data_IF_873063716928
#
_entry.id   IF_873063716928
#
_cell.length_a   1.000
_cell.length_b   1.000
_cell.length_c   1.000
_cell.angle_alpha   90.00
_cell.angle_beta   90.00
_cell.angle_gamma   90.00
#
_symmetry.space_group_name_H-M   'P 1'
#
loop_
_entity.id
_entity.type
_entity.pdbx_description
1 polymer ?
#
# COMPACT_ATOMS: atom_id res chain seq x y z
N UNK A 1 -26.37 -53.71 15.16
CA UNK A 1 -24.95 -54.45 14.55
C UNK A 1 -23.90 -53.60 14.76
N UNK A 2 -23.06 -53.32 16.14
CA UNK A 2 -21.41 -52.36 16.17
C UNK A 2 -20.68 -52.82 14.96
N UNK A 3 -20.15 -51.27 14.74
CA UNK A 3 -19.08 -51.11 14.64
C UNK A 3 -18.05 -49.76 14.68
N UNK A 4 -17.49 -50.26 16.58
CA UNK A 4 -16.65 -49.10 16.03
C UNK A 4 -14.96 -49.26 15.66
N UNK A 5 -15.12 -47.85 14.92
CA UNK A 5 -13.68 -48.16 14.35
C UNK A 5 -13.10 -46.30 15.02
N UNK A 6 -12.18 -46.63 16.04
CA UNK A 6 -11.46 -45.34 16.87
C UNK A 6 -10.14 -45.63 16.00
N UNK A 7 -9.48 -44.69 15.11
CA UNK A 7 -8.21 -44.01 15.33
C UNK A 7 -7.75 -43.20 16.09
N UNK A 8 -6.73 -44.27 16.94
CA UNK A 8 -5.72 -43.69 17.82
C UNK A 8 -4.71 -42.40 17.23
N UNK A 9 -3.77 -41.56 17.65
CA UNK A 9 -3.03 -41.16 17.44
C UNK A 9 -1.50 -42.26 18.11
N UNK A 10 -0.34 -41.89 17.68
CA UNK A 10 1.03 -42.15 18.45
C UNK A 10 1.57 -41.21 18.72
N UNK A 11 1.68 -40.67 19.85
CA UNK A 11 3.06 -39.68 20.90
C UNK A 11 3.61 -41.00 20.92
N UNK A 12 5.02 -40.41 20.53
CA UNK A 12 6.28 -40.79 21.26
C UNK A 12 7.17 -40.17 20.15
N UNK A 13 8.06 -39.07 20.23
CA UNK A 13 9.11 -39.12 21.93
C UNK A 13 10.65 -39.14 21.66
N UNK A 14 11.52 -38.33 22.04
CA UNK A 14 13.18 -38.78 21.92
C UNK A 14 13.62 -37.20 21.43
N UNK A 15 13.57 -36.18 21.72
CA UNK A 15 14.83 -35.45 22.91
C UNK A 15 16.36 -35.88 21.99
N UNK A 16 17.50 -34.57 22.12
CA UNK A 16 19.14 -34.82 22.11
C UNK A 16 19.61 -35.01 21.18
N UNK A 17 20.04 -33.84 19.85
CA UNK A 17 21.16 -33.98 19.88
C UNK A 17 21.73 -32.32 20.16
N UNK A 18 22.63 -31.97 20.62
CA UNK A 18 23.47 -30.69 21.11
C UNK A 18 24.41 -30.19 19.48
N UNK A 19 24.32 -28.95 19.28
CA UNK A 19 25.22 -28.15 18.52
C UNK A 19 25.69 -27.18 19.28
N UNK A 20 27.02 -27.21 19.81
CA UNK A 20 27.87 -25.86 20.32
C UNK A 20 27.77 -25.03 19.08
N UNK A 21 27.44 -23.60 19.41
CA UNK A 21 27.96 -22.58 18.42
C UNK A 21 28.56 -21.32 19.09
N UNK A 22 29.74 -21.82 19.46
CA UNK A 22 31.00 -20.81 20.05
C UNK A 22 31.22 -19.83 19.13
N UNK A 23 30.69 -18.77 19.58
CA UNK A 23 31.22 -17.23 19.32
C UNK A 23 32.85 -17.10 19.00
N UNK A 24 33.29 -16.34 18.12
CA UNK A 24 34.50 -15.92 17.99
C UNK A 24 34.84 -14.60 18.74
N UNK A 25 35.70 -14.51 19.86
CA UNK A 25 35.99 -13.10 20.73
C UNK A 25 36.72 -12.12 19.77
N UNK A 26 37.19 -10.80 19.78
CA UNK A 26 37.37 -9.78 19.35
C UNK A 26 39.16 -9.75 19.22
N UNK A 27 39.10 -9.26 18.23
CA UNK A 27 40.70 -8.90 17.81
C UNK A 27 41.21 -7.80 18.55
N UNK A 28 42.53 -8.15 19.19
CA UNK A 28 42.66 -6.68 19.82
C UNK A 28 43.52 -5.68 19.19
N UNK A 29 43.41 -4.57 20.33
CA UNK A 29 44.13 -3.18 20.08
C UNK A 29 45.78 -3.12 19.48
N UNK A 30 45.96 -2.11 18.66
CA UNK A 30 47.25 -1.76 18.72
C UNK A 30 47.07 -0.37 18.92
N UNK A 31 47.50 -0.38 20.26
CA UNK A 31 48.43 1.32 20.56
C UNK A 31 49.44 1.22 20.07
N UNK A 32 49.80 2.72 19.67
CA UNK A 32 50.49 3.14 19.39
C UNK A 32 50.79 4.45 19.62
N UNK A 33 51.80 4.79 21.05
CA UNK A 33 52.21 5.83 21.59
C UNK A 33 53.71 6.14 20.79
N UNK A 34 54.52 7.29 20.72
CA UNK A 34 55.49 7.39 20.03
C UNK A 34 55.56 9.01 19.84
N UNK A 35 55.27 10.51 20.67
CA UNK A 35 56.75 10.71 21.33
C UNK A 35 57.42 11.22 20.25
N UNK A 36 57.09 13.00 20.03
CA UNK A 36 58.13 13.46 19.97
C UNK A 36 57.54 14.81 20.05
N UNK A 37 58.08 15.39 21.04
CA UNK A 37 59.12 16.35 21.21
C UNK A 37 59.37 17.91 20.90
N UNK A 38 59.05 18.82 22.12
CA UNK A 38 58.74 20.21 21.91
C UNK A 38 59.99 20.83 21.04
N UNK A 39 59.86 22.25 20.50
CA UNK A 39 60.55 22.92 20.73
C UNK A 39 59.97 24.37 20.81
N UNK A 40 60.43 25.17 21.66
CA UNK A 40 59.84 26.70 22.38
C UNK A 40 60.72 27.49 22.30
N UNK A 41 60.37 28.24 20.67
CA UNK A 41 60.63 29.44 20.13
C UNK A 41 60.08 31.13 20.23
N UNK A 42 60.40 31.03 22.11
CA UNK A 42 60.43 32.39 22.20
C UNK A 42 60.99 33.79 21.66
N UNK A 43 60.47 34.82 20.92
CA UNK A 43 61.52 36.28 21.03
C UNK A 43 60.55 36.75 20.15
N UNK A 44 60.98 38.17 19.72
CA UNK A 44 60.95 39.18 19.24
C UNK A 44 59.86 40.61 19.62
N UNK A 45 60.13 41.43 19.83
CA UNK A 45 59.20 42.76 20.29
C UNK A 45 59.15 43.98 19.12
N UNK A 46 58.37 44.39 18.50
CA UNK A 46 58.05 46.06 18.08
C UNK A 46 59.23 46.36 17.16
N UNK A 47 58.27 47.22 16.54
CA UNK A 47 58.37 48.22 15.24
C UNK A 47 57.23 49.00 14.70
N UNK A 48 56.91 49.99 15.48
CA UNK A 48 55.49 51.15 14.86
C UNK A 48 55.99 51.84 13.82
N UNK A 49 55.31 52.49 12.89
CA UNK A 49 55.35 53.46 11.82
C UNK A 49 54.64 53.56 10.59
N UNK A 50 53.79 54.54 10.80
CA UNK A 50 52.98 55.22 9.44
C UNK A 50 51.89 54.73 8.56
N UNK A 51 50.91 54.48 8.02
CA UNK A 51 50.23 55.09 7.07
C UNK A 51 51.17 54.65 5.37
N UNK A 52 49.90 53.80 4.75
CA UNK A 52 50.03 53.55 3.59
C UNK A 52 48.59 53.07 3.23
N UNK A 53 47.75 53.55 2.86
CA UNK A 53 46.44 53.26 2.14
C UNK A 53 46.74 52.53 0.71
N UNK A 54 46.75 51.43 0.17
CA UNK A 54 46.50 51.51 -0.82
C UNK A 54 45.23 50.27 -1.34
N UNK A 55 44.37 51.50 -2.21
CA UNK A 55 43.26 50.45 -3.13
C UNK A 55 42.40 49.78 -2.72
N UNK A 56 40.91 49.72 -2.78
CA UNK A 56 39.87 48.50 -3.17
C UNK A 56 40.72 48.57 -5.21
N UNK A 57 41.26 47.11 -4.80
CA UNK A 57 41.80 46.49 -5.86
C UNK A 57 41.59 45.48 -6.15
N UNK A 58 40.32 44.64 -6.37
CA UNK A 58 39.72 43.55 -7.04
C UNK A 58 40.90 42.38 -7.51
N UNK A 59 41.66 41.36 -7.01
CA UNK A 59 41.87 40.42 -7.53
C UNK A 59 41.36 38.96 -7.76
N UNK A 60 40.57 39.07 -8.60
CA UNK A 60 40.31 37.37 -8.70
C UNK A 60 40.65 36.43 -8.11
N UNK A 61 40.15 35.80 -7.56
CA UNK A 61 40.64 34.34 -7.31
C UNK A 61 40.78 33.93 -8.73
N UNK A 62 41.94 33.23 -8.80
CA UNK A 62 42.25 32.08 -10.18
C UNK A 62 41.22 31.42 -10.54
N UNK A 63 40.59 30.48 -11.70
CA UNK A 63 39.62 29.46 -11.57
C UNK A 63 40.14 28.33 -10.96
N UNK A 64 39.94 28.44 -9.68
CA UNK A 64 39.69 27.13 -8.64
C UNK A 64 38.62 26.27 -9.12
N UNK A 65 38.64 25.45 -10.15
CA UNK A 65 37.85 24.25 -10.38
C UNK A 65 37.32 23.95 -8.99
N UNK A 66 35.49 24.40 -8.92
CA UNK A 66 35.26 24.01 -7.81
C UNK A 66 35.05 22.07 -7.81
N UNK A 67 35.51 22.03 -6.72
CA UNK A 67 35.04 20.47 -6.30
C UNK A 67 33.54 20.29 -6.50
N UNK A 68 33.10 18.92 -6.97
CA UNK A 68 31.76 18.27 -6.95
C UNK A 68 31.17 18.59 -5.88
N UNK A 69 31.70 18.39 -4.58
CA UNK A 69 31.22 18.75 -3.67
C UNK A 69 30.88 20.26 -3.38
N UNK A 70 31.28 20.99 -3.90
CA UNK A 70 31.23 23.00 -3.77
C UNK A 70 30.25 22.97 -4.88
N UNK A 71 30.08 22.06 -5.93
CA UNK A 71 29.09 22.39 -6.98
C UNK A 71 27.95 22.04 -6.41
N UNK A 72 27.54 21.00 -5.94
CA UNK A 72 26.60 19.93 -4.96
C UNK A 72 25.92 21.27 -4.11
N UNK A 73 26.80 21.14 -3.49
CA UNK A 73 26.28 22.38 -2.51
C UNK A 73 25.99 23.75 -3.01
N UNK A 74 26.30 24.31 -4.01
CA UNK A 74 25.56 25.23 -4.83
C UNK A 74 24.35 24.79 -5.10
N UNK A 75 24.27 24.11 -6.03
CA UNK A 75 22.64 23.32 -6.63
C UNK A 75 21.82 23.47 -5.49
N UNK A 76 22.38 22.67 -4.37
CA UNK A 76 21.12 22.24 -3.39
C UNK A 76 21.09 23.66 -2.74
N UNK A 77 22.13 24.71 -2.53
CA UNK A 77 21.19 26.09 -2.02
C UNK A 77 20.51 26.95 -2.62
N UNK A 78 21.04 26.45 -4.04
CA UNK A 78 19.81 27.31 -5.04
C UNK A 78 18.50 26.90 -5.27
N UNK A 79 18.65 25.58 -5.18
CA UNK A 79 16.84 24.91 -5.38
C UNK A 79 16.16 25.42 -3.74
N UNK A 80 16.63 25.01 -2.90
CA UNK A 80 16.13 25.49 -1.61
C UNK A 80 16.13 26.82 -1.28
N UNK A 81 16.56 27.48 -1.93
CA UNK A 81 16.04 28.87 -2.19
C UNK A 81 15.30 29.49 -2.57
N UNK A 82 15.12 29.08 -3.77
CA UNK A 82 14.03 28.95 -5.29
C UNK A 82 12.53 28.15 -3.96
N UNK A 83 12.96 27.25 -3.31
CA UNK A 83 11.66 26.69 -2.52
C UNK A 83 10.98 25.41 -3.17
N UNK A 84 12.59 25.17 -4.00
CA UNK A 84 12.11 23.54 -4.19
C UNK A 84 12.27 22.55 -2.83
N UNK A 85 11.68 21.69 -2.95
CA UNK A 85 11.66 20.74 -1.49
C UNK A 85 12.32 19.80 -2.04
N UNK A 86 13.35 19.27 -1.37
CA UNK A 86 14.55 18.65 -1.90
C UNK A 86 14.67 17.28 -0.67
N UNK A 87 14.53 16.23 -1.02
CA UNK A 87 14.44 15.22 -0.21
C UNK A 87 15.59 14.52 0.31
N UNK A 88 16.90 15.55 1.04
CA UNK A 88 18.07 15.53 1.94
C UNK A 88 18.04 14.30 2.87
N UNK A 89 16.57 14.28 3.56
CA UNK A 89 16.73 13.10 4.95
C UNK A 89 17.02 11.93 3.44
N UNK A 90 16.72 11.55 2.28
CA UNK A 90 16.92 10.46 1.35
C UNK A 90 18.37 10.26 1.33
N UNK A 91 19.01 10.88 1.65
CA UNK A 91 20.39 10.91 1.80
C UNK A 91 21.21 9.93 2.63
N UNK A 92 22.13 9.38 2.56
CA UNK A 92 22.78 8.43 3.70
C UNK A 92 23.81 9.62 4.41
N UNK A 93 23.36 9.34 5.89
CA UNK A 93 23.55 10.01 7.32
C UNK A 93 25.45 10.89 7.16
N UNK A 94 26.32 10.04 6.68
CA UNK A 94 27.38 10.85 5.96
C UNK A 94 27.78 11.62 5.09
N UNK A 95 26.75 11.08 3.81
CA UNK A 95 26.60 12.28 3.04
C UNK A 95 25.85 14.04 3.24
N UNK A 96 24.85 14.22 4.11
CA UNK A 96 23.88 14.73 4.68
C UNK A 96 24.91 15.62 5.80
N UNK A 97 25.72 14.77 6.69
CA UNK A 97 27.18 15.73 7.12
C UNK A 97 27.80 16.42 6.42
N UNK A 98 28.60 15.78 5.58
CA UNK A 98 29.29 16.42 4.71
C UNK A 98 28.52 17.24 3.85
N UNK A 99 27.78 17.44 3.04
CA UNK A 99 26.96 18.23 2.25
C UNK A 99 26.39 19.84 3.23
N UNK A 100 26.30 19.12 4.39
CA UNK A 100 25.86 20.48 5.69
C UNK A 100 27.27 20.85 6.06
N UNK A 101 28.57 20.08 6.24
CA UNK A 101 29.48 20.79 6.59
C UNK A 101 30.23 22.29 5.49
N UNK A 102 30.19 21.38 4.30
CA UNK A 102 29.99 21.71 3.00
C UNK A 102 29.75 23.35 2.89
N UNK A 103 28.48 23.49 2.90
CA UNK A 103 27.59 24.65 2.68
C UNK A 103 27.86 25.70 3.82
N UNK A 104 28.05 25.20 5.24
CA UNK A 104 28.99 25.74 6.23
C UNK A 104 29.92 26.56 5.92
N UNK A 105 31.37 25.87 5.46
CA UNK A 105 32.17 26.54 4.65
C UNK A 105 31.93 27.31 3.60
N UNK A 106 31.03 27.36 2.92
CA UNK A 106 30.92 28.31 1.60
C UNK A 106 30.61 29.52 2.19
N UNK A 107 31.41 30.53 1.46
CA UNK A 107 30.98 31.85 1.54
C UNK A 107 30.10 32.37 0.65
N UNK A 108 30.05 33.94 0.14
CA UNK A 108 29.54 34.53 -1.17
C UNK A 108 30.06 34.28 -2.77
N UNK A 109 28.98 33.55 -3.06
CA UNK A 109 29.29 32.84 -4.63
C UNK A 109 28.93 34.18 -5.55
N UNK A 110 29.69 34.63 -6.54
CA UNK A 110 29.20 35.88 -7.52
C UNK A 110 28.34 34.79 -8.69
N UNK A 111 27.58 35.86 -9.27
CA UNK A 111 26.43 35.22 -10.65
C UNK A 111 27.08 34.64 -11.48
N UNK A 112 28.18 35.19 -12.12
CA UNK A 112 29.10 34.22 -13.20
C UNK A 112 29.87 32.71 -12.71
N UNK A 113 29.68 32.81 -11.52
CA UNK A 113 30.12 31.45 -10.66
C UNK A 113 28.79 30.32 -10.57
N UNK A 114 27.62 30.77 -10.15
CA UNK A 114 26.54 30.25 -9.92
C UNK A 114 25.74 29.79 -11.32
N UNK A 115 25.98 30.50 -12.33
CA UNK A 115 25.54 30.00 -13.99
C UNK A 115 26.46 29.47 -14.49
N UNK A 116 28.03 29.19 -14.28
CA UNK A 116 28.74 28.14 -14.60
C UNK A 116 28.32 26.82 -13.82
N UNK A 117 28.04 26.74 -13.17
CA UNK A 117 27.46 25.87 -11.75
C UNK A 117 26.15 24.88 -12.19
N UNK A 118 25.24 25.77 -12.61
CA UNK A 118 23.86 25.80 -12.85
C UNK A 118 23.65 25.00 -14.06
N UNK A 119 24.44 25.57 -15.36
CA UNK A 119 24.89 25.25 -16.88
C UNK A 119 25.79 23.92 -16.82
N UNK A 120 26.14 23.51 -15.85
CA UNK A 120 26.98 22.23 -15.82
C UNK A 120 25.72 21.49 -15.56
N UNK A 121 25.55 21.36 -14.63
CA UNK A 121 24.33 20.76 -14.10
C UNK A 121 23.33 20.57 -14.95
N UNK A 122 22.38 21.59 -15.58
CA UNK A 122 21.47 21.23 -16.76
C UNK A 122 21.84 20.37 -17.96
N UNK A 123 23.61 20.35 -18.36
CA UNK A 123 24.30 19.84 -19.49
C UNK A 123 24.25 18.33 -18.46
N UNK A 124 24.38 17.63 -17.49
CA UNK A 124 24.43 16.92 -16.76
C UNK A 124 23.21 16.17 -16.62
N UNK A 125 22.43 17.07 -16.49
CA UNK A 125 21.06 16.26 -16.47
C UNK A 125 20.37 15.91 -17.62
N UNK A 126 20.92 16.53 -18.99
CA UNK A 126 20.33 16.58 -20.39
C UNK A 126 20.92 15.65 -21.16
N UNK A 127 22.61 15.13 -20.36
CA UNK A 127 22.81 13.65 -21.16
C UNK A 127 22.79 13.03 -20.01
N UNK A 128 22.01 12.58 -19.38
CA UNK A 128 21.22 11.65 -18.23
C UNK A 128 20.07 10.65 -19.38
N UNK A 129 20.51 10.00 -20.28
CA UNK A 129 19.52 9.51 -21.33
C UNK A 129 18.53 8.29 -20.36
N UNK A 130 19.31 7.71 -19.43
CA UNK A 130 18.44 6.78 -18.67
C UNK A 130 19.19 7.19 -17.14
N UNK A 131 18.34 6.74 -16.26
CA UNK A 131 18.87 6.74 -14.99
C UNK A 131 18.60 5.53 -14.22
N UNK A 132 19.30 4.75 -13.80
CA UNK A 132 19.09 3.66 -12.73
C UNK A 132 18.55 3.88 -11.44
N UNK A 133 17.63 3.15 -11.37
CA UNK A 133 16.99 3.12 -9.86
C UNK A 133 17.93 3.17 -8.55
N UNK A 134 18.01 3.64 -7.23
CA UNK A 134 19.17 4.07 -7.01
C UNK A 134 19.13 2.77 -5.87
N UNK A 135 19.97 1.75 -6.00
CA UNK A 135 20.21 0.43 -4.72
C UNK A 135 18.96 -0.61 -5.39
N UNK A 136 19.03 -1.73 -4.76
CA UNK A 136 17.91 -2.91 -4.80
C UNK A 136 16.31 -2.45 -4.50
N UNK A 137 15.82 -1.64 -3.82
CA UNK A 137 14.76 -1.17 -3.90
C UNK A 137 14.26 -0.35 -5.00
N UNK A 138 14.53 0.28 -5.58
CA UNK A 138 14.30 1.40 -6.37
C UNK A 138 14.17 0.44 -7.99
N UNK A 139 15.33 -0.53 -7.95
CA UNK A 139 15.81 -1.58 -8.78
C UNK A 139 14.08 -2.85 -8.67
N UNK A 140 13.72 -2.90 -7.45
CA UNK A 140 12.82 -4.38 -7.46
C UNK A 140 11.46 -2.83 -7.86
N UNK A 141 11.09 -2.24 -7.47
CA UNK A 141 10.00 -1.08 -7.94
C UNK A 141 9.90 -1.13 -9.13
N UNK A 142 11.27 -0.63 -9.86
CA UNK A 142 11.17 -0.46 -11.54
C UNK A 142 11.01 -2.02 -12.32
N UNK A 143 11.01 -3.18 -11.46
CA UNK A 143 10.95 -4.36 -12.03
C UNK A 143 9.71 -5.19 -11.66
N UNK A 144 8.86 -4.29 -10.95
CA UNK A 144 7.60 -4.74 -10.69
C UNK A 144 6.31 -5.17 -11.77
N UNK A 145 5.85 -6.37 -11.53
CA UNK A 145 5.19 -6.99 -12.37
C UNK A 145 6.44 -8.04 -13.79
N UNK A 146 7.29 -7.61 -13.52
CA UNK A 146 8.38 -8.21 -14.69
C UNK A 146 9.28 -9.17 -13.99
N UNK A 147 9.25 -9.42 -12.99
CA UNK A 147 9.95 -10.40 -12.50
C UNK A 147 8.77 -11.58 -11.43
N UNK A 148 8.59 -12.68 -11.10
CA UNK A 148 7.98 -13.34 -10.36
C UNK A 148 8.01 -12.82 -8.66
N UNK A 149 6.58 -12.79 -8.39
CA UNK A 149 6.08 -12.63 -6.75
C UNK A 149 7.71 -12.97 -5.78
N UNK A 150 7.73 -14.37 -6.15
CA UNK A 150 8.75 -15.55 -5.14
C UNK A 150 9.85 -14.33 -5.36
N UNK A 151 10.66 -14.09 -6.56
CA UNK A 151 11.75 -13.73 -6.69
C UNK A 151 12.24 -12.59 -5.71
N UNK A 152 11.25 -11.47 -6.42
CA UNK A 152 10.88 -9.89 -5.87
C UNK A 152 10.91 -10.55 -3.91
N UNK A 153 9.90 -11.37 -3.57
CA UNK A 153 10.46 -11.11 -2.12
C UNK A 153 11.35 -12.20 -1.50
N UNK A 154 12.19 -12.99 -2.22
CA UNK A 154 13.66 -13.40 -1.92
C UNK A 154 14.41 -12.53 -1.74
N UNK A 155 14.52 -11.06 -3.24
CA UNK A 155 15.47 -10.58 -3.47
C UNK A 155 15.30 -9.52 -2.25
N UNK A 156 13.82 -9.14 -1.78
CA UNK A 156 13.51 -8.57 -0.49
C UNK A 156 14.17 -8.50 0.94
N UNK A 157 13.75 -10.26 1.18
CA UNK A 157 14.51 -10.89 2.45
C UNK A 157 16.48 -10.82 2.08
N UNK A 158 16.34 -11.06 0.99
CA UNK A 158 18.14 -11.02 1.35
C UNK A 158 18.68 -9.61 1.87
N UNK A 159 18.22 -8.49 0.97
CA UNK A 159 18.34 -7.68 1.11
C UNK A 159 18.08 -6.68 2.64
N UNK A 160 17.38 -6.78 3.10
CA UNK A 160 16.67 -6.43 4.47
C UNK A 160 15.98 -5.51 4.10
N UNK A 161 15.46 -4.94 5.29
CA UNK A 161 14.01 -4.19 5.84
C UNK A 161 15.04 -2.69 5.18
N UNK A 162 16.00 -2.36 5.75
CA UNK A 162 16.60 -0.95 5.97
C UNK A 162 17.52 -1.10 4.66
N UNK A 163 17.59 -1.67 3.65
CA UNK A 163 18.31 -1.37 2.00
C UNK A 163 16.53 -0.78 1.51
N UNK A 164 15.49 -1.18 1.81
CA UNK A 164 14.49 -0.53 0.90
C UNK A 164 13.59 0.27 0.95
N UNK A 165 14.50 1.46 1.57
CA UNK A 165 14.08 2.78 1.84
C UNK A 165 13.35 3.25 3.00
N UNK A 166 12.29 3.77 3.62
CA UNK A 166 11.71 4.73 4.72
C UNK A 166 11.12 3.22 4.96
N UNK A 167 10.70 2.78 6.21
CA UNK A 167 10.07 1.50 6.22
C UNK A 167 8.44 2.19 6.51
N UNK A 168 7.99 3.51 7.32
CA UNK A 168 7.40 4.08 7.51
C UNK A 168 6.35 4.38 5.79
N UNK A 169 7.08 4.66 4.83
CA UNK A 169 6.58 4.25 3.27
C UNK A 169 5.80 3.27 2.89
N UNK A 170 5.83 2.27 3.53
CA UNK A 170 5.57 1.00 3.41
C UNK A 170 4.48 0.83 4.52
N UNK A 171 4.47 0.98 5.47
CA UNK A 171 3.59 1.04 6.45
C UNK A 171 2.21 1.71 6.23
N UNK A 172 2.34 2.82 5.25
CA UNK A 172 1.43 3.79 5.25
C UNK A 172 0.95 3.53 4.18
N UNK A 173 1.76 2.46 3.26
CA UNK A 173 1.26 2.07 2.01
C UNK A 173 -0.12 0.91 1.85
N UNK A 174 0.04 0.08 3.27
CA UNK A 174 -0.89 -1.13 3.66
C UNK A 174 -2.78 -0.42 3.74
N UNK A 175 -3.52 -1.06 3.80
CA UNK A 175 -4.94 -0.91 3.57
C UNK A 175 -4.91 -0.53 4.93
N UNK A 176 -6.04 -0.07 5.19
CA UNK A 176 -6.25 0.29 6.98
C UNK A 176 -7.16 -0.80 7.85
N UNK A 177 -7.25 -1.49 7.03
CA UNK A 177 -8.01 -3.38 7.93
C UNK A 177 -6.67 -3.49 8.11
N UNK A 178 -5.46 -3.87 7.54
CA UNK A 178 -4.12 -4.83 7.72
C UNK A 178 -4.05 -4.06 8.74
N UNK A 179 -3.75 -2.38 8.59
CA UNK A 179 -2.79 -1.97 9.70
C UNK A 179 -3.58 -1.69 11.11
N UNK A 180 -4.95 -2.00 11.14
CA UNK A 180 -5.85 -1.89 12.04
C UNK A 180 -4.93 -3.63 12.88
N UNK A 181 -5.20 -4.97 12.09
CA UNK A 181 -4.45 -6.21 12.41
C UNK A 181 -3.58 -6.06 13.09
N UNK A 182 -2.92 -5.57 12.05
CA UNK A 182 -1.08 -5.46 12.63
C UNK A 182 -1.32 -4.54 13.95
N UNK A 183 -1.71 -3.56 14.33
CA UNK A 183 -1.99 -2.80 15.28
C UNK A 183 -2.43 -4.19 16.70
N UNK A 184 -3.43 -4.39 16.11
CA UNK A 184 -4.10 -5.36 17.30
C UNK A 184 -3.19 -6.46 18.03
N UNK A 185 -2.70 -7.46 17.04
CA UNK A 185 -0.98 -8.08 17.07
C UNK A 185 -0.02 -6.88 18.00
N UNK A 186 0.11 -6.31 18.31
CA UNK A 186 0.84 -5.05 18.47
C UNK A 186 0.60 -4.42 20.21
N UNK A 187 1.94 -4.48 20.89
CA UNK A 187 1.52 -3.70 22.09
C UNK A 187 0.84 -2.42 22.01
N UNK A 188 -0.06 -1.85 23.20
CA UNK A 188 -0.93 -0.48 22.65
C UNK A 188 -0.12 0.84 22.57
N UNK A 189 1.27 0.89 23.09
CA UNK A 189 2.44 1.66 22.74
C UNK A 189 2.72 1.75 20.83
N UNK A 190 3.08 0.91 21.03
CA UNK A 190 3.80 0.54 19.32
C UNK A 190 2.50 1.08 18.72
N UNK A 191 1.36 0.61 18.76
CA UNK A 191 0.43 0.53 18.28
C UNK A 191 -0.06 1.95 18.19
N UNK A 192 -0.07 3.11 19.17
CA UNK A 192 0.06 4.05 19.20
C UNK A 192 1.08 5.05 18.36
N UNK A 193 2.09 4.68 18.20
CA UNK A 193 3.19 5.11 17.58
C UNK A 193 3.01 4.90 16.11
N UNK A 194 2.61 3.75 15.71
CA UNK A 194 1.95 3.38 14.27
C UNK A 194 0.90 4.60 14.16
N UNK A 195 -0.10 4.61 15.06
CA UNK A 195 -1.17 5.17 14.47
C UNK A 195 -0.73 6.78 14.40
N UNK A 196 0.05 7.36 15.07
CA UNK A 196 1.09 8.69 14.83
C UNK A 196 1.49 8.86 14.17
N UNK A 197 1.96 7.88 13.24
CA UNK A 197 2.91 8.18 12.26
C UNK A 197 1.88 8.19 10.68
N UNK A 198 0.95 7.58 10.51
CA UNK A 198 -0.65 7.97 9.24
C UNK A 198 -0.51 9.24 9.66
N UNK A 199 -1.57 9.45 8.14
CA UNK A 199 -2.00 10.54 7.77
C UNK A 199 -3.27 10.29 8.85
N UNK A 200 -3.99 11.77 8.70
CA UNK A 200 -5.33 11.85 9.57
C UNK A 200 -6.34 11.09 9.12
N UNK A 201 -6.49 11.00 7.93
CA UNK A 201 -7.49 10.21 7.05
C UNK A 201 -7.35 8.65 7.13
N UNK A 202 -5.59 8.23 6.89
CA UNK A 202 -5.87 7.12 7.50
C UNK A 202 -5.81 6.32 8.82
N UNK A 203 -5.38 6.46 9.58
CA UNK A 203 -5.57 7.01 10.88
C UNK A 203 -6.63 6.60 11.09
N UNK A 204 -7.81 7.56 11.12
CA UNK A 204 -9.65 7.66 11.07
C UNK A 204 -9.98 6.50 10.55
N UNK A 205 -8.93 6.09 9.45
CA UNK A 205 -9.94 4.81 8.84
C UNK A 205 -9.56 3.58 9.77
N UNK A 206 -8.37 3.41 10.05
CA UNK A 206 -7.94 2.41 10.66
C UNK A 206 -8.18 2.28 12.25
N UNK A 207 -8.63 3.74 12.89
CA UNK A 207 -9.70 3.42 13.96
C UNK A 207 -11.06 2.54 13.52
N UNK A 208 -11.41 2.54 12.67
CA UNK A 208 -13.12 2.15 12.43
C UNK A 208 -13.09 0.43 12.29
N UNK A 209 -11.69 -0.10 12.16
CA UNK A 209 -11.58 -1.45 12.28
C UNK A 209 -11.26 -2.07 13.36
N UNK A 210 -11.08 -1.29 14.06
CA UNK A 210 -10.24 -1.80 15.67
C UNK A 210 -11.75 -1.82 16.47
N UNK A 211 -11.51 -2.76 17.50
CA UNK A 211 -12.59 -3.07 18.54
C UNK A 211 -12.31 -1.81 19.23
N UNK A 212 -13.59 -1.63 19.72
CA UNK A 212 -13.69 -0.06 20.52
C UNK A 212 -12.93 -0.33 21.32
N UNK A 213 -13.11 -0.98 22.87
CA UNK A 213 -11.98 -0.95 23.58
C UNK A 213 -10.43 -0.90 23.49
N UNK A 214 -10.17 -1.91 22.50
CA UNK A 214 -8.42 -1.56 21.97
C UNK A 214 -8.27 0.17 21.49
N UNK A 215 -9.15 0.47 20.21
CA UNK A 215 -8.91 1.61 19.97
C UNK A 215 -9.22 3.03 20.61
N UNK A 216 -9.64 2.68 21.71
CA UNK A 216 -9.77 3.71 23.01
C UNK A 216 -8.26 3.66 23.98
N UNK A 217 -7.80 2.23 24.20
CA UNK A 217 -6.25 1.94 24.58
C UNK A 217 -5.56 2.61 23.78
N UNK A 218 -5.21 2.43 22.42
CA UNK A 218 -4.64 3.03 21.79
C UNK A 218 -4.42 4.45 21.48
N UNK A 219 -5.63 4.97 21.29
CA UNK A 219 -5.87 6.98 21.46
C UNK A 219 -5.33 7.40 22.42
N UNK A 220 -5.49 6.87 23.60
CA UNK A 220 -4.93 6.81 25.08
C UNK A 220 -3.54 7.28 25.19
N UNK A 221 -3.35 5.90 24.60
CA UNK A 221 -1.69 6.01 24.58
C UNK A 221 -0.91 7.10 23.50
N UNK A 222 -1.63 7.42 22.50
CA UNK A 222 -1.02 8.58 21.85
C UNK A 222 -0.68 9.99 22.16
N UNK A 223 -1.15 10.09 23.64
CA UNK A 223 -1.18 11.21 24.50
C UNK A 223 0.44 10.78 25.46
N UNK A 224 0.88 9.73 25.06
CA UNK A 224 2.33 9.46 26.05
C UNK A 224 3.07 9.04 24.92
N UNK A 225 2.82 9.42 23.76
CA UNK A 225 4.00 8.90 22.68
C UNK A 225 5.07 10.71 22.63
N UNK A 226 4.59 11.53 23.46
CA UNK A 226 6.16 12.45 23.43
C UNK A 226 7.00 12.44 23.79
N UNK A 227 7.60 11.66 24.35
CA UNK A 227 8.44 11.04 25.04
C UNK A 227 9.29 10.09 24.06
N UNK A 228 8.88 9.42 23.24
CA UNK A 228 9.50 8.36 22.20
C UNK A 228 10.77 9.11 21.68
N UNK A 229 11.69 8.75 21.25
CA UNK A 229 12.75 8.83 20.63
C UNK A 229 12.87 8.54 18.91
N UNK A 230 13.22 9.43 18.23
CA UNK A 230 13.36 8.99 16.52
C UNK A 230 13.96 7.52 16.30
N UNK A 231 14.83 7.23 17.43
CA UNK A 231 15.41 5.68 17.20
C UNK A 231 14.64 4.57 17.50
N UNK A 232 14.01 5.39 18.19
CA UNK A 232 12.88 4.03 18.98
C UNK A 232 11.77 3.67 17.96
N UNK A 233 11.07 5.29 16.80
CA UNK A 233 10.26 5.15 16.11
C UNK A 233 11.23 4.34 15.23
N UNK A 234 11.79 4.55 14.69
CA UNK A 234 12.73 3.80 13.65
C UNK A 234 12.96 2.34 13.65
N UNK A 235 13.15 2.19 14.83
CA UNK A 235 12.99 0.93 15.20
C UNK A 235 11.62 -0.26 15.46
N UNK A 236 10.32 1.12 15.61
CA UNK A 236 9.21 0.24 15.57
C UNK A 236 9.05 0.23 14.18
N UNK A 237 9.35 0.87 13.12
CA UNK A 237 8.80 0.92 11.79
C UNK A 237 9.51 -0.04 11.10
N UNK A 238 10.79 -0.15 11.24
CA UNK A 238 11.71 -1.38 10.83
C UNK A 238 10.93 -3.25 11.48
N UNK A 239 11.07 -3.26 12.91
CA UNK A 239 9.78 -4.36 13.27
C UNK A 239 8.20 -4.28 12.65
N UNK A 240 7.65 -3.67 12.27
CA UNK A 240 6.49 -3.60 11.97
C UNK A 240 6.63 -4.27 10.27
N UNK A 241 7.51 -3.45 9.45
CA UNK A 241 7.43 -4.19 8.13
C UNK A 241 8.44 -5.20 8.23
N UNK A 242 8.84 -5.81 8.94
CA UNK A 242 9.72 -6.96 8.44
C UNK A 242 8.28 -8.23 8.94
N UNK A 243 7.63 -7.70 9.69
CA UNK A 243 6.39 -8.77 10.11
C UNK A 243 5.59 -8.55 9.00
N UNK A 244 5.41 -8.01 8.33
CA UNK A 244 4.43 -7.70 6.83
C UNK A 244 4.99 -8.47 5.66
N UNK A 245 6.48 -8.45 5.19
CA UNK A 245 6.99 -9.16 4.92
C UNK A 245 7.10 -10.40 5.16
N UNK A 246 7.22 -10.83 6.64
CA UNK A 246 7.10 -12.63 7.19
C UNK A 246 5.90 -13.05 6.91
N UNK A 247 4.61 -12.28 6.54
CA UNK A 247 3.67 -12.63 6.60
C UNK A 247 3.44 -13.75 4.97
N UNK A 248 3.24 -15.42 4.90
CA UNK A 248 3.38 -16.33 4.10
C UNK A 248 2.17 -15.30 2.66
N UNK A 249 3.07 -15.30 1.87
CA UNK A 249 2.07 -15.25 0.33
C UNK A 249 0.82 -16.22 0.52
N UNK A 250 -0.44 -15.23 0.51
CA UNK A 250 -1.41 -15.66 -0.33
C UNK A 250 -1.36 -16.14 -1.28
N UNK A 251 -1.67 -17.75 -1.43
CA UNK A 251 -1.70 -18.20 -2.68
C UNK A 251 -3.42 -17.68 -3.64
N UNK A 252 -4.03 -16.83 -2.98
CA UNK A 252 -5.58 -16.59 -3.59
C UNK A 252 -5.72 -14.41 -2.67
N UNK A 253 -5.98 -13.93 -3.73
CA UNK A 253 -5.91 -12.42 -3.31
C UNK A 253 -7.96 -12.23 -3.10
N UNK A 254 -8.23 -13.26 -2.92
CA UNK A 254 -9.95 -13.13 -2.93
C UNK A 254 -10.27 -14.18 -1.57
N UNK A 255 -11.08 -13.19 -0.69
CA UNK A 255 -11.35 -14.29 0.59
C UNK A 255 -11.77 -15.77 0.46
N UNK A 256 -11.90 -16.67 0.91
CA UNK A 256 -12.31 -18.20 0.51
C UNK A 256 -13.97 -18.00 0.44
N UNK A 257 -14.88 -16.55 0.92
CA UNK A 257 -16.46 -16.36 0.93
C UNK A 257 -16.49 -16.06 -0.12
N UNK A 258 -15.51 -14.90 -0.49
CA UNK A 258 -15.83 -14.06 -2.09
C UNK A 258 -15.73 -14.95 -2.86
N UNK A 259 -14.71 -15.95 -2.73
CA UNK A 259 -14.51 -17.26 -4.14
C UNK A 259 -15.22 -17.97 -4.24
N UNK A 260 -15.98 -18.71 -2.80
CA UNK A 260 -16.91 -19.47 -3.18
C UNK A 260 -18.32 -18.55 -3.34
N UNK A 261 -18.52 -17.78 -2.99
CA UNK A 261 -19.70 -16.92 -3.63
C UNK A 261 -19.71 -16.91 -4.97
N UNK A 262 -18.45 -16.41 -5.75
CA UNK A 262 -18.17 -16.37 -7.65
C UNK A 262 -19.11 -17.95 -8.02
N UNK A 263 -18.48 -19.07 -7.40
CA UNK A 263 -18.57 -19.92 -7.44
C UNK A 263 -19.60 -20.37 -7.66
N UNK A 264 -20.83 -19.65 -6.58
CA UNK A 264 -22.27 -20.02 -6.33
C UNK A 264 -23.42 -19.58 -7.22
N UNK A 265 -22.75 -17.93 -7.43
CA UNK A 265 -23.95 -17.36 -8.21
C UNK A 265 -23.47 -17.93 -9.55
N UNK A 266 -22.39 -18.48 -10.37
CA UNK A 266 -22.23 -19.65 -10.94
C UNK A 266 -23.43 -20.72 -11.12
N UNK A 267 -23.48 -21.22 -10.00
CA UNK A 267 -24.19 -22.81 -9.77
C UNK A 267 -25.75 -22.73 -10.11
N UNK A 268 -26.03 -23.94 -10.73
CA UNK A 268 -27.78 -23.38 -10.44
C UNK A 268 -28.37 -23.34 -9.30
N UNK A 269 -29.22 -22.72 -9.10
CA UNK A 269 -29.85 -22.49 -7.95
C UNK A 269 -30.47 -23.45 -7.00
N UNK A 270 -30.92 -24.27 -7.74
CA UNK A 270 -31.00 -25.68 -6.46
C UNK A 270 -29.75 -26.58 -5.74
N UNK A 271 -28.59 -26.37 -6.74
CA UNK A 271 -27.55 -26.68 -6.23
C UNK A 271 -26.69 -25.76 -5.19
N UNK A 272 -27.04 -24.68 -5.50
CA UNK A 272 -26.43 -23.35 -4.75
C UNK A 272 -26.85 -23.45 -3.39
N UNK A 273 -28.83 -23.41 -3.17
CA UNK A 273 -29.08 -24.02 -2.03
C UNK A 273 -29.03 -25.21 -1.44
N UNK A 274 -28.54 -26.19 -1.81
CA UNK A 274 -28.31 -27.39 -1.40
C UNK A 274 -27.01 -27.31 -0.98
N UNK A 275 -25.82 -26.37 -1.31
CA UNK A 275 -24.50 -26.37 -0.59
C UNK A 275 -25.10 -25.37 0.52
N UNK A 276 -25.44 -24.15 0.03
CA UNK A 276 -25.53 -23.40 1.41
C UNK A 276 -26.03 -23.37 2.30
N UNK A 277 -27.18 -25.13 2.51
CA UNK A 277 -27.72 -25.16 3.69
C UNK A 277 -26.78 -26.63 4.76
N UNK A 278 -25.95 -27.34 3.22
CA UNK A 278 -25.26 -28.18 4.00
C UNK A 278 -23.42 -26.94 5.02
N UNK A 279 -23.49 -26.07 4.47
CA UNK A 279 -22.70 -24.38 4.90
C UNK A 279 -22.84 -24.35 6.07
N UNK A 280 -24.68 -23.93 6.30
CA UNK A 280 -25.12 -23.30 7.29
C UNK A 280 -24.91 -24.74 8.27
N UNK A 281 -25.06 -25.99 8.26
CA UNK A 281 -25.26 -26.91 8.97
C UNK A 281 -23.09 -26.99 9.33
N UNK A 282 -22.33 -26.81 9.18
CA UNK A 282 -21.28 -27.01 8.97
C UNK A 282 -20.72 -25.74 10.08
N UNK A 283 -20.64 -24.56 9.17
CA UNK A 283 -20.35 -23.08 9.68
C UNK A 283 -21.15 -21.51 9.35
N UNK A 284 -22.10 -21.72 9.84
CA UNK A 284 -23.21 -20.67 9.80
C UNK A 284 -22.59 -19.15 9.72
N UNK A 285 -21.23 -19.02 9.57
CA UNK A 285 -20.56 -17.57 10.11
C UNK A 285 -20.20 -17.83 8.83
N UNK A 286 -19.01 -19.22 8.10
CA UNK A 286 -18.86 -18.90 6.57
C UNK A 286 -19.79 -18.85 6.13
N UNK A 287 -20.69 -19.78 5.88
CA UNK A 287 -21.91 -19.56 5.34
C UNK A 287 -22.82 -17.98 4.86
N UNK A 288 -22.95 -17.52 5.83
CA UNK A 288 -23.21 -15.95 5.77
C UNK A 288 -22.36 -15.12 5.16
N UNK A 289 -21.05 -15.11 5.19
CA UNK A 289 -20.45 -14.73 4.25
C UNK A 289 -20.53 -15.29 2.72
N UNK A 290 -20.45 -16.16 2.52
CA UNK A 290 -20.88 -16.74 1.11
C UNK A 290 -21.40 -15.96 0.76
N UNK A 291 -23.25 -16.13 1.21
CA UNK A 291 -24.68 -15.37 1.21
C UNK A 291 -24.05 -13.44 0.59
N UNK A 292 -23.31 -13.11 1.70
CA UNK A 292 -22.78 -11.69 1.25
C UNK A 292 -22.01 -11.83 -0.19
N UNK A 293 -21.50 -12.94 -0.40
CA UNK A 293 -20.36 -12.66 -1.60
C UNK A 293 -21.00 -13.03 -3.17
N UNK A 294 -22.31 -13.61 -3.18
CA UNK A 294 -23.24 -14.39 -4.09
C UNK A 294 -24.08 -13.11 -4.69
N UNK A 295 -23.78 -12.23 -5.93
CA UNK A 295 -24.25 -11.71 -6.36
C UNK A 295 -26.20 -12.14 -7.40
N UNK A 296 -26.54 -11.66 -6.75
CA UNK A 296 -28.80 -11.93 -7.20
C UNK A 296 -28.91 -11.09 -8.08
N UNK A 297 -30.05 -11.66 -8.48
CA UNK A 297 -30.83 -10.44 -9.34
C UNK A 297 -31.51 -9.77 -8.64
N UNK A 298 -32.13 -9.78 -7.21
CA UNK A 298 -32.46 -8.59 -6.58
C UNK A 298 -31.08 -7.65 -6.07
N UNK A 299 -29.99 -7.47 -6.47
CA UNK A 299 -28.92 -6.98 -6.11
C UNK A 299 -28.42 -5.79 -7.30
N UNK A 300 -29.16 -6.01 -8.63
CA UNK A 300 -28.80 -5.27 -9.68
C UNK A 300 -28.96 -3.81 -9.69
N UNK A 301 -30.41 -3.84 -8.46
CA UNK A 301 -31.14 -2.16 -8.36
C UNK A 301 -30.21 -1.42 -7.85
N UNK A 302 -29.58 -1.97 -6.81
CA UNK A 302 -28.67 -1.53 -5.44
C UNK A 302 -27.31 -1.24 -6.20
N UNK A 303 -26.74 -2.30 -6.86
CA UNK A 303 -25.42 -2.46 -7.22
C UNK A 303 -24.76 -1.54 -8.37
N UNK A 304 -25.76 -0.96 -9.48
CA UNK A 304 -26.08 -1.07 -10.48
C UNK A 304 -25.91 0.28 -10.78
N UNK A 305 -25.29 1.14 -11.52
CA UNK A 305 -25.20 2.79 -11.98
C UNK A 305 -26.31 2.65 -12.97
N UNK A 306 -27.44 3.54 -12.70
CA UNK A 306 -28.63 3.62 -13.98
C UNK A 306 -28.28 3.90 -15.54
N UNK A 307 -26.74 4.41 -15.28
CA UNK A 307 -26.44 4.59 -17.06
C UNK A 307 -25.60 3.59 -17.28
N UNK A 308 -25.71 2.24 -16.48
CA UNK A 308 -25.28 1.11 -17.25
C UNK A 308 -26.20 0.13 -17.67
N UNK A 309 -27.07 0.27 -17.16
CA UNK A 309 -28.78 -0.28 -17.68
C UNK A 309 -28.39 -0.96 -19.27
N UNK A 310 -28.80 0.24 -20.16
CA UNK A 310 -29.12 0.35 -21.24
C UNK A 310 -27.46 -0.71 -21.97
N UNK A 311 -26.55 -0.92 -20.98
CA UNK A 311 -25.32 -1.67 -21.81
C UNK A 311 -25.44 -3.15 -21.19
N UNK A 312 -26.02 -3.47 -20.18
CA UNK A 312 -26.77 -4.71 -19.99
C UNK A 312 -28.12 -5.37 -20.73
N UNK A 313 -28.64 -4.36 -20.85
CA UNK A 313 -30.48 -4.37 -21.52
C UNK A 313 -29.73 -5.24 -23.28
N UNK A 314 -28.52 -4.16 -23.94
CA UNK A 314 -28.60 -4.74 -24.91
C UNK A 314 -27.83 -6.19 -25.56
N UNK A 315 -27.01 -6.61 -24.43
CA UNK A 315 -26.46 -8.39 -25.10
C UNK A 315 -27.28 -9.45 -24.03
N UNK A 316 -28.52 -8.89 -23.53
CA UNK A 316 -29.27 -9.79 -23.21
C UNK A 316 -30.39 -9.56 -24.47
N UNK A 317 -31.17 -11.20 -24.81
CA UNK A 317 -32.11 -11.29 -25.15
C UNK A 317 -33.90 -11.14 -24.57
N UNK A 318 -34.31 -10.08 -24.98
CA UNK A 318 -35.49 -9.68 -24.79
C UNK A 318 -36.71 -10.87 -24.12
N UNK A 319 -36.95 -11.89 -24.36
CA UNK A 319 -37.75 -13.07 -24.05
C UNK A 319 -37.00 -13.16 -22.47
N UNK A 320 -35.75 -13.19 -21.96
CA UNK A 320 -34.91 -13.19 -20.64
C UNK A 320 -35.29 -12.57 -19.72
N UNK A 321 -35.54 -11.09 -20.67
CA UNK A 321 -35.89 -10.10 -19.70
C UNK A 321 -37.26 -9.99 -19.24
N UNK A 322 -37.96 -10.58 -20.59
CA UNK A 322 -39.49 -10.76 -20.02
C UNK A 322 -39.79 -11.64 -19.09
N UNK A 323 -38.90 -12.64 -18.88
CA UNK A 323 -39.71 -13.92 -17.89
C UNK A 323 -38.96 -14.33 -16.96
N UNK A 324 -37.60 -13.10 -16.44
CA UNK A 324 -37.38 -12.69 -15.25
C UNK A 324 -38.52 -11.84 -15.16
N UNK A 325 -38.47 -10.58 -14.99
CA UNK A 325 -39.82 -9.74 -14.95
C UNK A 325 -41.43 -10.31 -14.28
N UNK A 326 -41.48 -11.05 -15.43
CA UNK A 326 -42.94 -11.89 -15.14
C UNK A 326 -42.79 -12.82 -13.76
N UNK A 327 -41.63 -13.25 -13.70
CA UNK A 327 -41.50 -14.08 -12.44
C UNK A 327 -40.72 -13.54 -11.23
N UNK A 328 -40.11 -12.16 -11.56
CA UNK A 328 -40.39 -11.45 -10.06
C UNK A 328 -41.32 -11.26 -8.97
N UNK A 329 -41.37 -11.79 -8.29
CA UNK A 329 -42.62 -11.50 -7.35
C UNK A 329 -41.68 -10.95 -6.23
N UNK A 330 -41.07 -11.58 -5.67
CA UNK A 330 -40.71 -11.13 -3.93
C UNK A 330 -40.19 -9.20 -4.40
N UNK A 331 -40.10 -9.05 -3.64
CA UNK A 331 -40.21 -7.14 -3.09
C UNK A 331 -38.85 -6.65 -3.88
N UNK A 332 -37.45 -6.92 -3.92
CA UNK A 332 -36.51 -6.52 -4.20
C UNK A 332 -36.33 -7.26 -5.76
N UNK A 333 -36.42 -8.27 -5.77
CA UNK A 333 -36.93 -8.70 -8.03
C UNK A 333 -37.88 -7.77 -8.40
N UNK A 334 -38.84 -7.40 -7.90
CA UNK A 334 -39.37 -6.05 -8.38
C UNK A 334 -38.94 -4.88 -8.48
N UNK A 335 -38.65 -4.31 -7.34
CA UNK A 335 -37.67 -3.28 -7.61
C UNK A 335 -36.16 -3.01 -8.51
N UNK A 336 -35.96 -4.25 -8.75
CA UNK A 336 -34.87 -4.12 -9.71
C UNK A 336 -35.47 -4.31 -11.29
N UNK A 337 -36.62 -5.14 -11.13
CA UNK A 337 -37.27 -5.38 -12.54
C UNK A 337 -38.04 -3.65 -12.83
N UNK A 338 -38.15 -3.05 -12.10
CA UNK A 338 -38.87 -1.70 -12.34
C UNK A 338 -37.96 -0.73 -12.79
N UNK A 339 -36.62 -1.21 -12.21
CA UNK A 339 -34.96 -0.45 -12.06
C UNK A 339 -34.78 -0.04 -13.77
N UNK A 340 -34.48 -1.71 -14.32
CA UNK A 340 -34.26 -1.69 -15.08
C UNK A 340 -35.01 -1.07 -15.94
N UNK A 341 -36.71 -1.71 -16.08
CA UNK A 341 -37.53 -0.67 -17.22
C UNK A 341 -36.95 0.64 -16.94
N UNK A 342 -37.16 1.68 -15.79
CA UNK A 342 -36.86 2.89 -15.97
C UNK A 342 -35.54 3.62 -16.58
N UNK A 343 -34.83 2.61 -16.70
CA UNK A 343 -33.70 3.14 -17.31
C UNK A 343 -33.11 2.51 -18.48
N UNK A 344 -33.75 2.33 -18.97
CA UNK A 344 -34.27 1.66 -20.10
C UNK A 344 -35.13 3.26 -21.82
N UNK A 345 -34.77 2.76 -22.73
CA UNK A 345 -35.61 3.77 -23.66
C UNK A 345 -36.88 3.45 -23.82
N UNK A 346 -38.21 4.13 -23.12
CA UNK A 346 -39.79 3.95 -23.55
C UNK A 346 -40.42 3.20 -24.17
N UNK A 347 -39.80 3.27 -25.45
CA UNK A 347 -40.34 2.14 -26.33
C UNK A 347 -40.26 0.94 -25.63
N UNK A 348 -38.58 0.70 -25.37
CA UNK A 348 -38.34 -0.78 -25.23
C UNK A 348 -38.97 -1.26 -23.84
N UNK A 349 -38.78 -0.18 -22.77
CA UNK A 349 -39.85 -0.34 -21.24
C UNK A 349 -41.41 -0.80 -22.17
N UNK A 350 -42.37 0.06 -22.43
CA UNK A 350 -43.61 -0.39 -23.05
C UNK A 350 -43.50 -1.50 -23.58
N UNK A 351 -42.77 -2.05 -24.53
CA UNK A 351 -43.13 -3.53 -25.12
C UNK A 351 -42.56 -4.51 -23.87
N UNK A 352 -41.70 -4.60 -22.99
CA UNK A 352 -41.60 -5.39 -22.33
C UNK A 352 -42.88 -5.66 -21.38
N UNK A 353 -43.16 -4.76 -20.83
CA UNK A 353 -44.38 -4.78 -19.78
C UNK A 353 -45.46 -4.95 -20.84
N UNK A 354 -45.92 -4.77 -21.51
CA UNK A 354 -47.27 -5.58 -22.57
C UNK A 354 -46.88 -7.20 -22.51
N UNK A 355 -45.41 -7.57 -23.12
CA UNK A 355 -45.00 -8.57 -22.80
C UNK A 355 -45.29 -9.46 -21.62
N UNK A 356 -44.63 -8.56 -20.90
CA UNK A 356 -44.86 -9.69 -19.59
C UNK A 356 -46.35 -9.84 -19.06
N UNK A 357 -47.03 -8.97 -19.25
CA UNK A 357 -48.63 -8.98 -18.73
C UNK A 357 -49.28 -9.83 -19.45
N UNK A 358 -48.86 -10.05 -20.94
CA UNK A 358 -49.27 -11.41 -21.94
C UNK A 358 -48.26 -12.84 -21.66
N UNK A 359 -47.27 -12.82 -20.97
CA UNK A 359 -46.60 -14.02 -20.64
C UNK A 359 -47.49 -15.02 -19.43
N UNK A 360 -47.75 -14.79 -18.94
CA UNK A 360 -48.92 -15.36 -17.73
C UNK A 360 -47.86 -15.97 -16.75
N UNK A 361 -48.30 -16.95 -15.62
CA UNK A 361 -47.52 -17.49 -14.77
C UNK A 361 -46.08 -18.45 -15.27
N UNK A 362 -45.00 -17.94 -14.84
CA UNK A 362 -44.11 -18.99 -15.16
C UNK A 362 -43.61 -19.77 -14.35
N UNK A 363 -43.15 -21.04 -14.79
CA UNK A 363 -42.54 -21.88 -14.19
C UNK A 363 -41.36 -21.65 -13.46
N UNK A 364 -41.09 -22.13 -12.36
CA UNK A 364 -40.01 -20.99 -10.94
C UNK A 364 -38.30 -21.56 -11.87
N UNK A 365 -38.00 -22.74 -12.27
CA UNK A 365 -37.27 -23.44 -13.29
C UNK A 365 -36.58 -22.45 -14.25
N UNK A 366 -37.93 -21.86 -15.29
CA UNK A 366 -37.35 -20.74 -16.50
C UNK A 366 -37.46 -19.66 -15.55
N UNK A 367 -38.33 -18.89 -14.54
CA UNK A 367 -37.63 -17.82 -14.21
C UNK A 367 -36.72 -17.58 -13.71
N UNK A 368 -35.49 -18.49 -12.55
CA UNK A 368 -34.72 -18.60 -12.09
C UNK A 368 -33.51 -18.47 -13.08
N UNK A 369 -33.85 -19.23 -14.24
CA UNK A 369 -32.47 -19.58 -15.46
C UNK A 369 -32.55 -18.16 -15.82
N UNK A 370 -33.37 -17.16 -16.18
CA UNK A 370 -33.71 -16.15 -17.07
C UNK A 370 -33.00 -15.30 -15.45
N UNK A 371 -33.09 -15.18 -15.01
CA UNK A 371 -32.56 -14.25 -13.64
C UNK A 371 -31.10 -14.21 -13.75
N UNK A 372 -30.93 -15.93 -13.49
CA UNK A 372 -29.31 -16.39 -13.92
C UNK A 372 -28.88 -15.35 -14.99
N UNK A 373 -29.31 -15.79 -15.85
CA UNK A 373 -28.92 -15.17 -17.61
C UNK A 373 -28.56 -13.91 -17.05
N UNK A 374 -29.51 -12.88 -16.64
CA UNK A 374 -28.92 -11.61 -16.36
C UNK A 374 -28.05 -11.09 -16.14
N UNK A 375 -27.71 -12.31 -14.75
CA UNK A 375 -26.45 -11.86 -13.46
C UNK A 375 -25.26 -12.37 -14.58
N UNK A 376 -25.50 -13.46 -15.05
CA UNK A 376 -24.24 -13.77 -15.87
C UNK A 376 -24.13 -12.54 -17.22
N UNK A 377 -24.55 -12.37 -17.27
CA UNK A 377 -24.40 -11.05 -18.66
C UNK A 377 -23.92 -9.71 -17.76
N UNK A 378 -24.50 -9.55 -16.86
CA UNK A 378 -23.34 -7.71 -16.70
C UNK A 378 -22.35 -8.89 -15.66
N UNK A 379 -21.59 -10.04 -14.96
CA UNK A 379 -21.03 -10.41 -14.06
C UNK A 379 -20.03 -10.14 -15.91
N UNK A 380 -20.00 -10.76 -17.26
CA UNK A 380 -19.14 -10.31 -18.47
C UNK A 380 -18.88 -9.44 -18.90
N UNK A 381 -19.48 -8.37 -18.46
CA UNK A 381 -19.68 -6.81 -18.74
C UNK A 381 -18.65 -6.20 -17.50
N UNK A 382 -19.09 -6.85 -16.15
CA UNK A 382 -18.01 -6.18 -14.84
C UNK A 382 -16.49 -7.22 -15.80
N UNK A 383 -16.42 -8.16 -15.74
CA UNK A 383 -14.98 -8.50 -15.94
C UNK A 383 -14.62 -7.95 -17.13
N UNK A 384 -15.52 -7.49 -17.96
CA UNK A 384 -14.30 -6.81 -19.35
C UNK A 384 -14.45 -5.23 -18.71
N UNK A 385 -14.34 -4.70 -18.05
CA UNK A 385 -14.37 -3.13 -17.65
C UNK A 385 -15.77 -2.50 -18.22
N UNK A 386 -16.54 -3.00 -18.64
CA UNK A 386 -17.25 -2.16 -19.57
C UNK A 386 -18.14 -1.49 -17.96
N UNK A 387 -18.90 -2.38 -16.97
CA UNK A 387 -19.97 -1.94 -16.25
C UNK A 387 -18.83 -2.10 -14.50
N UNK A 388 -18.98 -1.10 -13.60
CA UNK A 388 -18.42 -0.89 -12.58
C UNK A 388 -19.57 -1.33 -11.33
N UNK A 389 -19.51 -2.04 -10.47
CA UNK A 389 -20.46 -2.03 -9.49
C UNK A 389 -20.26 -1.27 -8.40
N UNK A 390 -21.19 -0.84 -7.65
CA UNK A 390 -21.04 -0.13 -6.60
C UNK A 390 -20.45 -1.33 -5.17
N UNK A 391 -20.02 -0.35 -4.31
CA UNK A 391 -19.51 -0.91 -3.06
C UNK A 391 -20.95 -1.21 -2.31
N UNK A 392 -21.02 -2.31 -1.49
CA UNK A 392 -22.04 -2.59 -0.54
C UNK A 392 -21.88 -1.90 0.92
N UNK A 393 -21.34 -0.84 1.29
CA UNK A 393 -20.72 -0.18 1.94
C UNK A 393 -21.48 1.16 1.77
N UNK A 394 -21.44 1.34 0.96
CA UNK A 394 -22.02 3.15 0.56
C UNK A 394 -23.62 2.97 0.40
N UNK A 395 -24.49 2.29 1.01
CA UNK A 395 -25.74 2.17 0.84
C UNK A 395 -26.59 2.33 1.82
N UNK A 396 -25.19 2.08 3.37
CA UNK A 396 -25.64 2.51 4.36
C UNK A 396 -25.44 3.49 5.74
N UNK A 397 -25.01 4.72 4.51
CA UNK A 397 -24.69 5.90 4.91
C UNK A 397 -25.91 7.17 4.44
N UNK A 398 -26.51 6.87 3.53
CA UNK A 398 -27.67 7.71 3.05
C UNK A 398 -29.42 7.79 3.56
#
# INVERSE_FOLDING_TARGET
MQNENALALPMAASSDDLGDFSAPAPLGGMDFGGDLGGDMGMGGMSGGGALDMPAMGGGMPAKSKLSGKAKAAIVVRLLLNEGADIPLESLPDDLQIELTQQMGRMGLIDRDTLHEVAGEFAEMLDNVGLSFPNGLAGALSAMEGKISRQTASRLRKEAGVRQFGDPWERLRALPPEDLAELAEAESTEVAAVLLSKLDTTKAAQMLIHLPGPVARRITYAVSQTAAVTPDTVDRIGLSLAAQIEARPEVAFDETPGQRMGAILTQAAAGKRDEVLTALDEEDEEFAGDVRKSIFTYALIAQRVSPVDVPKIARVLAQQDLVTAIAFATDEEDVETSEFMLANMSSRMANNIREEVSERGKVKRSVGEGAMSTIVNALRELVNSGEVELRSAEEDEED
#
